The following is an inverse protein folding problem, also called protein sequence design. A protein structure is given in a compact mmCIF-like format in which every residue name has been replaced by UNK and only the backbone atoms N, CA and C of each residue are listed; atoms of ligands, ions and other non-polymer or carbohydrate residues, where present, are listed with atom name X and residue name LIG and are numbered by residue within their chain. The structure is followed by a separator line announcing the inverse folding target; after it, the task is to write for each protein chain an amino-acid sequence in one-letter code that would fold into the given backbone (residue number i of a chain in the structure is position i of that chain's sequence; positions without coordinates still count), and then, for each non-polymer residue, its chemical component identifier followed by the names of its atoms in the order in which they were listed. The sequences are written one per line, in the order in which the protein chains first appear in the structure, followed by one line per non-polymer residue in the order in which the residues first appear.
data_IF_635869236767
#
_entry.id   IF_635869236767
#
_cell.length_a   1.000
_cell.length_b   1.000
_cell.length_c   1.000
_cell.angle_alpha   90.00
_cell.angle_beta   90.00
_cell.angle_gamma   90.00
#
_symmetry.space_group_name_H-M   'P 1'
#
loop_
_entity.id
_entity.type
_entity.pdbx_description
1 polymer ?
#
# COMPACT_ATOMS: atom_id res chain seq x y z
N UNK A 1 -22.89 -3.46 -2.66
CA UNK A 1 -22.28 -4.44 -2.84
C UNK A 1 -22.83 -4.94 -1.21
N UNK A 2 -23.52 -5.87 -0.70
CA UNK A 2 -23.23 -6.76 0.68
C UNK A 2 -24.15 -7.51 0.48
N UNK A 3 -23.69 -8.64 1.24
CA UNK A 3 -24.50 -10.45 1.55
C UNK A 3 -23.20 -11.02 0.58
N UNK A 4 -23.78 -12.45 1.00
CA UNK A 4 -22.97 -13.57 0.69
C UNK A 4 -23.21 -13.12 -0.97
N UNK A 5 -23.68 -12.88 -1.51
CA UNK A 5 -24.20 -12.97 -3.63
C UNK A 5 -22.91 -11.92 -3.83
N UNK A 6 -22.39 -11.14 -3.37
CA UNK A 6 -21.18 -10.36 -3.79
C UNK A 6 -19.84 -10.98 -3.36
N UNK A 7 -19.45 -12.22 -2.53
CA UNK A 7 -19.00 -13.05 -2.56
C UNK A 7 -17.65 -13.33 -3.77
N UNK A 8 -18.39 -14.00 -4.45
CA UNK A 8 -17.71 -14.38 -6.10
C UNK A 8 -16.76 -13.12 -6.79
N UNK A 9 -18.33 -11.94 -6.75
CA UNK A 9 -17.36 -11.18 -7.06
C UNK A 9 -15.99 -10.34 -6.51
N UNK A 10 -16.18 -9.87 -5.32
CA UNK A 10 -15.47 -9.45 -4.00
C UNK A 10 -14.31 -10.42 -4.17
N UNK A 11 -14.19 -11.89 -4.20
CA UNK A 11 -12.83 -12.47 -4.32
C UNK A 11 -12.57 -12.48 -5.93
N UNK A 12 -13.22 -12.39 -6.17
CA UNK A 12 -12.87 -12.54 -8.41
C UNK A 12 -11.47 -11.10 -8.11
N UNK A 13 -12.13 -10.32 -7.73
CA UNK A 13 -11.86 -8.72 -7.92
C UNK A 13 -10.38 -8.76 -7.19
N UNK A 14 -10.87 -9.34 -5.78
CA UNK A 14 -9.46 -8.97 -4.89
C UNK A 14 -8.14 -10.20 -5.44
N UNK A 15 -8.74 -11.37 -6.05
CA UNK A 15 -7.13 -12.07 -6.58
C UNK A 15 -6.95 -11.85 -8.02
N UNK A 16 -7.89 -11.05 -8.87
CA UNK A 16 -7.14 -10.00 -10.16
C UNK A 16 -6.13 -8.76 -9.01
N UNK A 17 -6.82 -8.48 -8.20
CA UNK A 17 -5.85 -7.35 -7.94
C UNK A 17 -4.50 -7.88 -7.36
N UNK A 18 -4.89 -9.12 -6.23
CA UNK A 18 -3.38 -9.73 -6.23
C UNK A 18 -2.58 -9.97 -7.26
N UNK A 19 -3.28 -10.43 -8.03
CA UNK A 19 -2.48 -11.06 -9.17
C UNK A 19 -2.00 -9.94 -9.89
N UNK A 20 -2.22 -9.26 -10.61
CA UNK A 20 -2.18 -8.17 -11.17
C UNK A 20 -1.03 -7.14 -10.57
N UNK A 21 -1.05 -6.80 -9.16
CA UNK A 21 -0.08 -6.58 -8.53
C UNK A 21 1.43 -7.19 -9.09
N UNK A 22 1.08 -8.58 -8.62
CA UNK A 22 2.37 -9.48 -8.18
C UNK A 22 2.71 -9.47 -9.65
N UNK A 23 1.92 -9.72 -10.88
CA UNK A 23 2.46 -9.92 -12.23
C UNK A 23 3.43 -8.39 -12.39
N UNK A 24 3.02 -7.69 -12.08
CA UNK A 24 3.71 -6.19 -12.39
C UNK A 24 5.14 -6.03 -11.77
N UNK A 25 5.22 -6.59 -10.51
CA UNK A 25 5.91 -6.67 -9.64
C UNK A 25 7.23 -7.31 -10.46
N UNK A 26 7.13 -8.65 -10.52
CA UNK A 26 7.85 -9.66 -11.56
C UNK A 26 8.61 -8.97 -13.06
N UNK A 27 7.28 -8.00 -13.77
CA UNK A 27 8.05 -7.91 -15.08
C UNK A 27 8.87 -6.12 -14.91
N UNK A 28 8.56 -5.71 -13.72
CA UNK A 28 9.83 -4.45 -13.21
C UNK A 28 10.40 -4.92 -12.67
N UNK A 29 10.93 -5.95 -11.67
CA UNK A 29 11.62 -6.84 -11.29
C UNK A 29 13.12 -7.17 -12.51
N UNK A 30 12.20 -7.97 -13.54
CA UNK A 30 12.90 -8.35 -14.49
C UNK A 30 13.48 -7.45 -15.67
N UNK A 31 12.95 -6.25 -15.77
CA UNK A 31 13.25 -5.25 -16.77
C UNK A 31 14.57 -4.66 -15.41
N UNK A 32 14.29 -4.41 -14.05
CA UNK A 32 15.59 -3.67 -13.78
C UNK A 32 16.61 -4.87 -13.88
N UNK A 33 16.24 -5.98 -13.67
CA UNK A 33 17.39 -6.84 -13.79
C UNK A 33 18.11 -6.31 -15.39
N UNK A 34 17.13 -6.84 -16.26
CA UNK A 34 17.69 -6.94 -17.70
C UNK A 34 19.19 -5.88 -17.92
N UNK A 35 18.59 -4.26 -17.27
CA UNK A 35 19.48 -3.21 -17.68
C UNK A 35 20.66 -3.31 -16.81
N UNK A 36 20.62 -4.21 -15.68
CA UNK A 36 21.33 -3.91 -14.60
C UNK A 36 22.75 -5.09 -15.37
N UNK A 37 22.13 -6.53 -15.58
CA UNK A 37 22.53 -7.79 -16.19
C UNK A 37 23.60 -7.02 -17.60
N UNK A 38 23.34 -5.87 -18.17
CA UNK A 38 24.31 -5.51 -19.32
C UNK A 38 25.46 -4.71 -18.85
N UNK A 39 25.86 -4.70 -17.54
CA UNK A 39 26.50 -3.98 -16.67
C UNK A 39 26.51 -2.26 -16.82
N UNK A 40 25.10 -1.83 -16.78
CA UNK A 40 25.01 -0.63 -16.79
C UNK A 40 24.70 0.08 -15.05
N UNK A 41 25.56 1.25 -15.45
CA UNK A 41 24.87 1.67 -13.77
C UNK A 41 23.91 2.79 -13.21
N UNK A 42 23.05 2.50 -12.47
CA UNK A 42 21.91 3.23 -12.58
C UNK A 42 22.47 4.35 -11.66
N UNK A 43 21.92 5.41 -12.00
CA UNK A 43 21.96 7.23 -11.01
C UNK A 43 21.52 6.57 -9.86
N UNK A 44 22.21 7.27 -8.88
CA UNK A 44 22.10 7.06 -7.47
C UNK A 44 20.76 8.05 -6.69
N UNK A 45 21.03 8.80 -7.86
CA UNK A 45 20.04 9.79 -7.76
C UNK A 45 18.28 9.47 -7.80
N UNK A 46 18.05 8.87 -8.95
CA UNK A 46 17.32 8.80 -9.60
C UNK A 46 17.02 7.15 -10.50
N UNK A 47 17.39 5.97 -9.41
CA UNK A 47 17.61 4.84 -10.18
C UNK A 47 16.41 4.31 -10.89
N UNK A 48 15.07 4.47 -11.11
CA UNK A 48 13.81 4.24 -11.25
C UNK A 48 14.48 4.45 -12.86
N UNK A 49 14.28 6.12 -12.37
CA UNK A 49 13.85 7.08 -14.12
C UNK A 49 15.40 6.24 -14.96
N UNK A 50 16.66 6.01 -14.54
CA UNK A 50 17.72 5.37 -15.16
C UNK A 50 17.57 4.18 -15.98
N UNK A 51 16.83 3.32 -15.37
CA UNK A 51 16.43 2.15 -15.48
C UNK A 51 15.77 2.44 -16.73
N UNK A 52 14.49 3.33 -17.20
CA UNK A 52 13.88 3.40 -18.21
C UNK A 52 14.20 4.12 -19.53
N UNK A 53 15.61 5.31 -18.95
CA UNK A 53 16.45 5.68 -19.78
C UNK A 53 17.31 5.01 -20.66
N UNK A 54 18.34 4.45 -19.77
CA UNK A 54 19.15 3.23 -20.38
C UNK A 54 17.94 2.22 -21.00
N UNK A 55 16.86 1.92 -20.82
CA UNK A 55 16.11 0.85 -22.05
C UNK A 55 15.57 1.37 -23.46
N UNK A 56 14.93 3.03 -23.51
CA UNK A 56 14.51 3.17 -23.76
C UNK A 56 14.86 5.01 -24.52
N UNK A 57 15.97 5.21 -23.87
CA UNK A 57 16.77 6.66 -24.37
C UNK A 57 15.64 7.71 -23.79
N UNK A 58 15.72 9.05 -23.73
CA UNK A 58 15.44 10.00 -23.30
C UNK A 58 14.08 9.95 -23.30
N UNK A 59 13.30 9.21 -24.13
CA UNK A 59 11.54 8.86 -24.03
C UNK A 59 11.54 8.47 -22.95
N UNK A 60 12.26 7.30 -22.29
CA UNK A 60 12.51 6.85 -21.19
C UNK A 60 12.07 7.21 -19.96
N UNK A 61 12.60 8.53 -19.61
CA UNK A 61 12.65 9.08 -19.00
C UNK A 61 10.99 10.07 -18.26
N UNK A 62 10.84 10.32 -19.79
CA UNK A 62 9.22 11.23 -20.06
C UNK A 62 8.23 9.82 -19.55
N UNK A 63 8.33 9.10 -20.03
CA UNK A 63 7.39 7.75 -19.84
C UNK A 63 7.66 7.24 -18.65
N UNK A 64 8.85 7.10 -17.47
CA UNK A 64 8.55 6.89 -16.38
C UNK A 64 7.89 8.41 -15.53
N UNK A 65 7.93 9.04 -15.97
CA UNK A 65 7.66 10.14 -15.25
C UNK A 65 6.16 10.08 -15.52
N UNK A 66 5.33 9.92 -16.75
CA UNK A 66 4.16 9.68 -16.70
C UNK A 66 3.31 8.70 -15.88
N UNK A 67 4.08 7.59 -15.76
CA UNK A 67 3.80 6.69 -15.11
C UNK A 67 3.75 6.51 -13.40
N UNK A 68 5.00 7.32 -12.71
CA UNK A 68 4.89 7.78 -11.69
C UNK A 68 3.67 8.92 -11.16
N UNK A 69 3.62 9.93 -12.23
CA UNK A 69 2.70 10.59 -11.86
C UNK A 69 1.14 10.09 -11.98
N UNK A 70 0.32 8.80 -12.77
CA UNK A 70 -0.45 8.17 -12.81
C UNK A 70 -0.39 7.56 -11.26
N UNK A 71 0.56 6.94 -11.04
CA UNK A 71 0.98 5.75 -9.89
C UNK A 71 0.38 6.36 -8.90
N UNK A 72 1.03 8.27 -8.39
CA UNK A 72 1.39 8.77 -7.55
C UNK A 72 -0.54 9.25 -7.29
N UNK A 73 -1.48 9.70 -8.46
CA UNK A 73 -2.80 10.38 -8.32
C UNK A 73 -3.77 9.02 -8.12
N UNK A 74 -3.34 7.70 -8.43
CA UNK A 74 -3.67 6.52 -8.30
C UNK A 74 -4.12 6.22 -6.60
N UNK A 75 -2.91 6.39 -5.94
CA UNK A 75 -2.89 5.98 -4.71
C UNK A 75 -3.41 6.65 -3.62
N UNK A 76 -3.02 8.36 -4.00
CA UNK A 76 -3.22 9.35 -2.92
C UNK A 76 -4.78 9.63 -3.06
N UNK A 77 -5.35 9.36 -3.75
CA UNK A 77 -7.64 9.05 -3.76
C UNK A 77 -7.66 8.02 -2.97
N UNK A 78 -6.74 6.80 -3.50
CA UNK A 78 -7.47 5.57 -2.86
C UNK A 78 -7.05 5.68 -1.02
N UNK A 79 -5.66 6.30 -0.86
CA UNK A 79 -5.70 6.42 0.63
C UNK A 79 -6.58 7.29 1.21
N UNK A 80 -6.63 8.58 0.58
CA UNK A 80 -7.42 9.52 1.12
C UNK A 80 -8.98 9.03 1.45
N UNK A 81 -9.60 8.48 0.32
CA UNK A 81 -10.77 7.47 0.43
C UNK A 81 -11.41 6.60 1.82
N UNK A 82 -10.00 6.29 1.95
CA UNK A 82 -9.70 4.91 2.99
C UNK A 82 -9.94 5.73 4.06
N UNK A 83 -8.61 6.29 4.27
CA UNK A 83 -8.72 7.77 5.89
C UNK A 83 -10.08 8.67 5.95
N UNK A 84 -11.03 8.69 4.95
CA UNK A 84 -12.44 9.36 5.15
C UNK A 84 -13.38 8.53 5.49
N UNK A 85 -13.59 7.33 4.96
CA UNK A 85 -13.93 6.28 5.03
C UNK A 85 -14.09 5.95 6.89
N UNK A 86 -13.30 5.97 7.61
CA UNK A 86 -12.84 5.78 8.80
C UNK A 86 -13.51 7.10 9.29
N UNK A 87 -13.24 8.04 9.12
CA UNK A 87 -14.32 9.20 9.74
C UNK A 87 -15.14 9.21 9.55
N UNK A 88 -15.96 9.19 8.62
CA UNK A 88 -17.41 8.57 8.53
C UNK A 88 -18.26 8.06 9.36
N UNK A 89 -17.32 6.96 10.05
CA UNK A 89 -17.77 5.97 11.06
C UNK A 89 -18.38 6.34 12.21
N UNK A 90 -17.12 8.00 12.63
CA UNK A 90 -16.83 8.57 13.67
C UNK A 90 -18.60 9.35 13.89
N UNK A 91 -18.70 9.91 13.07
CA UNK A 91 -19.94 11.21 13.28
C UNK A 91 -20.23 11.35 11.57
N UNK A 92 -21.55 11.76 11.84
CA UNK A 92 -22.64 11.82 10.83
C UNK A 92 -21.77 12.89 9.64
N UNK A 93 -21.45 14.28 10.68
CA UNK A 93 -21.10 15.33 9.53
C UNK A 93 -19.88 14.83 8.70
N UNK A 94 -19.37 13.92 8.89
CA UNK A 94 -17.89 13.47 8.25
C UNK A 94 -18.64 12.70 6.94
N UNK A 95 -19.77 12.07 7.13
CA UNK A 95 -20.82 11.25 6.13
C UNK A 95 -21.30 12.18 5.06
N UNK A 96 -22.01 13.06 5.52
CA UNK A 96 -22.93 14.36 4.55
C UNK A 96 -21.52 15.19 3.63
N UNK A 97 -20.33 15.55 4.36
CA UNK A 97 -19.47 15.99 3.59
C UNK A 97 -18.27 15.33 2.93
N UNK A 98 -18.53 14.30 2.65
CA UNK A 98 -17.18 13.45 2.38
C UNK A 98 -16.47 13.82 1.20
N UNK A 99 -16.94 14.61 -0.03
CA UNK A 99 -16.12 15.04 -0.62
C UNK A 99 -14.93 15.68 -0.02
N UNK A 100 -15.71 16.51 0.52
CA UNK A 100 -14.94 17.85 1.35
C UNK A 100 -13.65 16.88 2.34
N UNK A 101 -14.19 16.09 2.77
CA UNK A 101 -13.49 15.46 4.18
C UNK A 101 -11.71 14.69 2.98
N UNK A 102 -12.34 14.32 2.20
CA UNK A 102 -11.10 13.92 1.59
C UNK A 102 -10.37 14.78 0.54
N UNK A 103 -10.61 16.04 -0.06
CA UNK A 103 -10.28 16.71 -0.36
C UNK A 103 -9.51 18.10 0.56
N UNK A 104 -9.97 17.97 2.36
CA UNK A 104 -9.39 18.67 2.87
C UNK A 104 -7.72 18.10 3.70
N UNK A 105 -8.58 16.72 3.32
CA UNK A 105 -7.53 15.60 3.82
C UNK A 105 -5.53 15.49 2.94
N UNK A 106 -6.36 15.53 1.94
CA UNK A 106 -4.92 15.84 0.86
C UNK A 106 -4.22 17.05 0.97
N UNK A 107 -5.02 18.26 0.81
CA UNK A 107 -4.50 19.36 1.11
C UNK A 107 -3.72 19.63 2.25
N UNK A 108 -4.03 19.65 3.04
CA UNK A 108 -3.44 19.05 4.60
C UNK A 108 -2.25 18.03 4.82
N UNK A 109 -2.44 17.22 4.33
CA UNK A 109 -1.21 15.81 3.60
C UNK A 109 0.14 16.90 2.98
N UNK A 110 -0.26 17.38 1.78
CA UNK A 110 0.56 18.34 1.05
C UNK A 110 1.05 19.07 2.02
N UNK A 111 0.15 19.52 2.35
CA UNK A 111 0.65 20.92 3.20
C UNK A 111 1.65 20.62 4.07
N UNK A 112 1.66 19.60 5.07
CA UNK A 112 2.36 19.27 5.99
C UNK A 112 3.74 18.86 5.59
N UNK A 113 3.50 17.92 4.14
CA UNK A 113 4.62 17.26 3.51
C UNK A 113 5.44 18.20 2.80
N UNK A 114 5.04 19.36 2.34
CA UNK A 114 5.84 20.54 2.02
C UNK A 114 6.90 20.93 2.82
N UNK A 115 5.85 21.88 4.14
CA UNK A 115 6.26 22.12 5.61
C UNK A 115 7.37 21.48 6.08
N UNK A 116 7.80 20.31 6.28
CA UNK A 116 8.70 19.23 7.01
C UNK A 116 9.79 19.02 5.98
N UNK A 117 9.95 19.28 4.44
CA UNK A 117 11.18 19.08 3.87
C UNK A 117 11.67 17.82 4.03
N UNK A 118 11.47 16.76 4.51
CA UNK A 118 12.24 15.51 4.78
C UNK A 118 11.71 14.15 4.18
N UNK A 119 11.53 14.06 3.26
CA UNK A 119 10.76 13.48 1.98
C UNK A 119 11.25 11.94 2.65
N UNK A 120 12.89 11.67 2.58
CA UNK A 120 12.92 10.56 2.96
C UNK A 120 12.79 10.34 3.97
N UNK A 121 13.21 10.94 5.35
CA UNK A 121 12.51 10.11 6.62
C UNK A 121 10.88 9.90 6.59
N UNK A 122 10.24 10.64 6.04
CA UNK A 122 8.44 10.38 6.18
C UNK A 122 8.02 8.89 4.94
N UNK A 123 9.21 8.78 4.39
CA UNK A 123 8.79 7.88 3.26
C UNK A 123 9.31 6.70 3.95
N UNK A 124 10.39 6.64 5.14
CA UNK A 124 10.84 5.36 5.93
C UNK A 124 9.83 5.40 7.07
N UNK A 125 9.27 6.20 7.53
CA UNK A 125 8.38 6.28 8.52
C UNK A 125 6.86 5.75 7.94
N UNK A 126 6.71 6.23 6.94
CA UNK A 126 5.15 5.48 6.60
C UNK A 126 5.22 4.18 5.86
N UNK A 127 6.47 3.45 5.65
CA UNK A 127 7.00 2.57 5.27
C UNK A 127 6.61 0.98 6.72
N UNK A 128 7.59 1.99 7.82
CA UNK A 128 7.40 1.18 9.14
C UNK A 128 5.80 0.86 10.20
N UNK A 129 5.15 2.29 9.98
CA UNK A 129 4.06 2.35 10.27
C UNK A 129 3.07 1.12 9.37
N UNK A 130 3.43 1.22 8.28
CA UNK A 130 2.22 0.50 7.46
C UNK A 130 2.65 -1.38 7.18
N UNK A 131 4.26 -1.43 7.75
CA UNK A 131 4.73 -2.97 8.35
C UNK A 131 4.02 -3.10 9.90
N UNK A 132 3.86 -2.28 10.87
CA UNK A 132 2.77 -2.27 11.94
C UNK A 132 1.11 -2.37 11.50
N UNK A 133 1.18 -1.48 10.73
CA UNK A 133 -0.79 -1.56 10.60
C UNK A 133 -1.24 -3.23 10.05
N UNK A 134 -0.65 -4.08 9.13
CA UNK A 134 -0.60 -5.51 8.71
C UNK A 134 -1.22 -6.27 9.70
N UNK A 135 -0.38 -6.38 10.55
CA UNK A 135 -0.53 -7.27 11.74
C UNK A 135 -2.00 -7.06 12.51
N UNK A 136 -2.18 -5.84 12.89
CA UNK A 136 -3.30 -5.63 13.66
C UNK A 136 -4.25 -5.52 12.61
N UNK A 137 -4.45 -5.25 11.68
CA UNK A 137 -5.76 -4.83 10.64
C UNK A 137 -5.62 -6.87 10.39
N UNK A 138 -4.84 -7.80 10.09
CA UNK A 138 -4.89 -8.57 9.89
C UNK A 138 -5.13 -9.57 11.16
N UNK A 139 -5.10 -9.22 12.40
CA UNK A 139 -5.18 -10.54 13.25
C UNK A 139 -6.67 -10.28 13.61
N UNK A 140 -7.28 -8.96 13.22
CA UNK A 140 -8.58 -8.24 13.62
C UNK A 140 -9.29 -8.98 12.67
N UNK A 141 -9.14 -9.04 11.75
CA UNK A 141 -9.99 -9.77 10.39
C UNK A 141 -10.02 -10.86 10.61
N UNK A 142 -8.82 -11.70 11.22
CA UNK A 142 -9.10 -13.34 11.28
C UNK A 142 -9.56 -13.61 12.74
N UNK A 143 -9.83 -12.75 14.43
CA UNK A 143 -10.84 -12.85 14.50
C UNK A 143 -12.15 -12.50 14.18
N UNK A 144 -12.45 -11.36 13.52
CA UNK A 144 -13.34 -11.05 13.50
C UNK A 144 -14.04 -12.56 12.15
N UNK A 145 -13.08 -12.81 11.54
CA UNK A 145 -13.99 -13.97 10.55
C UNK A 145 -14.94 -15.06 11.22
N UNK A 146 -14.48 -15.40 12.65
CA UNK A 146 -14.41 -16.48 13.15
C UNK A 146 -15.78 -16.33 13.92
N UNK A 147 -15.70 -14.95 13.85
CA UNK A 147 -17.70 -14.69 14.93
C UNK A 147 -18.83 -14.59 13.86
N UNK A 148 -19.48 -15.65 14.59
CA UNK A 148 -20.92 -15.81 13.85
C UNK A 148 -21.87 -14.32 13.70
N UNK A 149 -21.27 -13.84 15.33
CA UNK A 149 -22.29 -12.37 14.85
C UNK A 149 -21.71 -11.46 13.67
N UNK A 150 -20.84 -11.38 13.15
CA UNK A 150 -20.26 -11.01 12.14
C UNK A 150 -20.51 -11.44 10.58
N UNK A 151 -19.98 -12.64 10.70
CA UNK A 151 -19.82 -13.37 9.66
C UNK A 151 -21.02 -14.02 8.88
N UNK A 152 -22.20 -14.45 10.40
CA UNK A 152 -23.45 -15.28 10.09
C UNK A 152 -22.94 -17.00 9.76
N UNK A 153 -23.63 -17.41 9.00
CA UNK A 153 -23.61 -18.72 8.43
C UNK A 153 -22.34 -19.30 7.88
N UNK A 154 -21.43 -17.88 6.75
CA UNK A 154 -20.41 -18.22 6.26
C UNK A 154 -19.67 -18.99 6.97
N UNK A 155 -18.89 -19.86 6.29
CA UNK A 155 -17.59 -20.47 7.57
C UNK A 155 -16.74 -20.43 6.60
N UNK A 156 -15.14 -20.01 7.00
CA UNK A 156 -14.29 -19.93 6.13
C UNK A 156 -13.40 -20.92 6.09
N UNK A 157 -13.12 -21.82 5.07
CA UNK A 157 -11.78 -22.48 5.11
C UNK A 157 -10.29 -22.72 6.14
N UNK A 158 -10.78 -23.96 7.20
CA UNK A 158 -9.61 -23.95 7.97
C UNK A 158 -7.95 -23.49 7.32
N UNK A 159 -7.62 -23.94 6.17
CA UNK A 159 -6.35 -23.22 5.73
C UNK A 159 -6.26 -22.11 5.32
N UNK A 160 -7.17 -21.32 5.05
CA UNK A 160 -6.90 -19.70 5.22
C UNK A 160 -6.69 -19.14 6.44
N UNK A 161 -7.45 -19.78 7.50
CA UNK A 161 -7.16 -19.54 8.81
C UNK A 161 -5.80 -19.69 9.33
N UNK A 162 -5.60 -20.16 8.83
CA UNK A 162 -3.63 -20.92 9.19
C UNK A 162 -2.59 -20.30 8.32
N UNK A 163 -3.44 -19.83 7.20
CA UNK A 163 -2.19 -18.81 6.51
C UNK A 163 -2.24 -17.48 6.42
N UNK A 164 -3.36 -17.34 6.81
CA UNK A 164 -3.85 -15.89 7.60
C UNK A 164 -3.27 -15.71 8.97
N UNK A 165 -2.88 -16.32 10.00
CA UNK A 165 -2.44 -17.03 11.53
C UNK A 165 -0.49 -16.59 10.97
N UNK A 166 -0.13 -17.41 10.12
CA UNK A 166 0.89 -17.79 9.70
C UNK A 166 1.70 -16.05 8.81
N UNK A 167 0.76 -15.69 8.73
CA UNK A 167 0.89 -14.45 8.20
C UNK A 167 0.75 -12.91 9.02
N UNK A 168 -0.11 -13.10 9.57
CA UNK A 168 0.11 -12.47 11.12
C UNK A 168 1.53 -12.32 11.85
N UNK A 169 1.85 -13.74 12.24
CA UNK A 169 3.44 -13.94 12.83
C UNK A 169 4.55 -13.45 12.19
N UNK A 170 4.16 -13.70 10.99
CA UNK A 170 5.31 -12.84 10.09
C UNK A 170 5.53 -11.49 9.83
N UNK A 171 4.64 -10.47 10.14
CA UNK A 171 4.47 -9.59 9.58
C UNK A 171 4.38 -9.07 11.03
N UNK A 172 3.82 -9.60 12.28
CA UNK A 172 4.35 -8.86 13.52
C UNK A 172 5.96 -8.63 13.63
N UNK A 173 6.64 -9.63 13.01
CA UNK A 173 7.97 -10.01 13.57
C UNK A 173 8.93 -8.99 13.05
N UNK A 174 8.50 -8.75 11.30
CA UNK A 174 8.71 -8.01 10.82
C UNK A 174 8.44 -6.02 11.18
N UNK A 175 7.01 -6.51 11.67
CA UNK A 175 6.83 -5.02 12.14
C UNK A 175 8.07 -4.77 13.27
N UNK A 176 8.41 -5.38 14.04
CA UNK A 176 9.20 -5.28 15.38
C UNK A 176 10.49 -4.59 14.57
N UNK A 177 10.91 -5.56 13.82
CA UNK A 177 12.43 -5.41 13.30
C UNK A 177 12.54 -4.05 12.84
N UNK A 178 11.18 -3.83 12.23
CA UNK A 178 11.22 -2.81 11.27
C UNK A 178 11.25 -0.66 12.25
N UNK A 179 10.49 -1.18 13.25
CA UNK A 179 10.32 -0.07 14.41
C UNK A 179 11.99 0.13 15.33
N UNK A 180 12.65 -0.99 15.41
CA UNK A 180 14.35 -1.21 15.81
C UNK A 180 15.22 -0.39 15.06
N UNK A 181 14.94 -0.61 13.52
CA UNK A 181 15.88 -0.24 12.59
C UNK A 181 15.45 1.65 12.18
N UNK A 182 14.51 1.58 12.08
CA UNK A 182 14.17 3.21 12.80
C UNK A 182 14.55 4.10 13.82
N UNK A 183 14.52 3.29 15.07
CA UNK A 183 15.56 3.95 16.03
C UNK A 183 16.79 4.30 15.99
N UNK A 184 17.41 3.18 15.06
CA UNK A 184 18.67 3.26 14.83
C UNK A 184 18.82 4.86 14.02
N UNK A 185 18.26 4.79 13.11
CA UNK A 185 18.26 6.23 11.64
C UNK A 185 17.62 7.00 12.82
N UNK A 186 17.05 7.98 13.66
CA UNK A 186 16.60 8.85 14.38
C UNK A 186 17.77 9.37 15.45
N UNK A 187 19.07 8.67 15.85
CA UNK A 187 19.57 8.44 16.69
C UNK A 187 21.22 8.46 16.20
N UNK A 188 21.10 8.89 14.76
CA UNK A 188 22.09 8.73 13.94
C UNK A 188 21.58 10.73 13.24
#
# INVERSE_FOLDING_TARGET
MTGQESLNFVSKAANYGILTTGVMRVLLFLAVLGVVATGATLDPDNPPASVFQIALGDIGMQVFGVVLVAAALSSVIGSAYTSASFLRSIHRFFDEHNNTVIVVFIVVSTVIFTFVGRPVALLILAGAFNGLILPVTLGAILIASRRKKIVGDYRHPAWMIIFGAVAVIITLIAGIMSLEGLADLWNR
#
